data_IF_299831950348
#
_entry.id   IF_299831950348
#
_cell.length_a   1.000
_cell.length_b   1.000
_cell.length_c   1.000
_cell.angle_alpha   90.00
_cell.angle_beta   90.00
_cell.angle_gamma   90.00
#
_symmetry.space_group_name_H-M   'P 1'
#
loop_
_entity.id
_entity.type
_entity.pdbx_description
1 polymer ?
#
# COMPACT_ATOMS: atom_id res chain seq x y z
N UNK A 1 -7.52 -6.47 -6.76
CA UNK A 1 -7.27 -5.02 -6.02
C UNK A 1 -5.48 -5.05 -6.21
N UNK A 2 -4.91 -5.14 -5.13
CA UNK A 2 -3.07 -4.76 -4.69
C UNK A 2 -2.70 -6.02 -5.27
N UNK A 3 -3.09 -7.45 -6.02
CA UNK A 3 -1.96 -8.19 -6.16
C UNK A 3 -2.21 -8.24 -7.93
N UNK A 4 -3.07 -7.94 -8.04
CA UNK A 4 -3.19 -7.26 -9.88
C UNK A 4 -2.77 -6.38 -10.34
N UNK A 5 -2.57 -5.14 -8.98
CA UNK A 5 -1.76 -4.01 -9.89
C UNK A 5 -0.18 -4.57 -9.71
N UNK A 6 0.45 -5.24 -8.90
CA UNK A 6 1.78 -6.18 -9.35
C UNK A 6 1.74 -6.85 -9.89
N UNK A 7 0.72 -7.59 -10.93
CA UNK A 7 1.29 -8.39 -12.39
C UNK A 7 0.84 -9.81 -11.94
N UNK A 8 -0.16 -10.04 -10.44
CA UNK A 8 -0.26 -11.39 -10.27
C UNK A 8 -1.58 -11.86 -10.93
N UNK A 9 -1.81 -12.79 -11.72
CA UNK A 9 -3.02 -13.32 -12.52
C UNK A 9 -4.18 -13.87 -12.01
N UNK A 10 -4.00 -14.36 -10.57
CA UNK A 10 -4.65 -15.38 -9.87
C UNK A 10 -5.85 -14.73 -9.83
N UNK A 11 -7.32 -14.43 -10.50
CA UNK A 11 -8.17 -13.97 -10.69
C UNK A 11 -8.76 -14.30 -9.36
N UNK A 12 -10.05 -13.59 -8.87
CA UNK A 12 -10.81 -12.81 -7.90
C UNK A 12 -11.60 -14.51 -7.01
N UNK A 13 -11.98 -15.38 -8.01
CA UNK A 13 -12.79 -16.97 -7.77
C UNK A 13 -11.68 -17.86 -7.34
N UNK A 14 -10.26 -17.19 -7.92
CA UNK A 14 -9.08 -18.61 -7.14
C UNK A 14 -8.88 -17.76 -5.39
N UNK A 15 -8.72 -16.40 -5.57
CA UNK A 15 -8.34 -15.76 -4.52
C UNK A 15 -9.20 -15.84 -3.11
N UNK A 16 -10.91 -16.21 -3.15
CA UNK A 16 -11.39 -16.62 -3.01
C UNK A 16 -11.20 -17.90 -2.37
N UNK A 17 -11.36 -19.28 -3.23
CA UNK A 17 -11.28 -20.35 -3.10
C UNK A 17 -10.03 -20.55 -1.91
N UNK A 18 -8.75 -19.96 -1.90
CA UNK A 18 -8.06 -19.99 -1.29
C UNK A 18 -8.15 -19.51 0.42
N UNK A 19 -9.07 -18.25 0.36
CA UNK A 19 -9.69 -17.69 1.54
C UNK A 19 -10.49 -18.89 2.21
N UNK A 20 -11.16 -19.77 1.29
CA UNK A 20 -11.78 -20.71 1.53
C UNK A 20 -11.01 -21.94 1.75
N UNK A 21 -10.01 -21.97 2.20
CA UNK A 21 -8.80 -23.15 2.14
C UNK A 21 -9.00 -24.57 0.92
N UNK A 22 -9.77 -24.02 -0.12
CA UNK A 22 -9.12 -24.63 -1.02
C UNK A 22 -8.46 -25.03 -1.80
N UNK A 23 -8.17 -26.01 -2.44
CA UNK A 23 -6.81 -26.05 -3.44
C UNK A 23 -6.89 -25.55 -4.92
N UNK A 24 -5.78 -24.05 -5.23
CA UNK A 24 -5.80 -23.80 -5.57
C UNK A 24 -4.64 -24.13 -7.17
N UNK A 25 -4.95 -24.11 -8.20
CA UNK A 25 -3.69 -23.91 -8.83
C UNK A 25 -2.98 -22.66 -9.02
N UNK A 26 -2.00 -22.90 -9.30
CA UNK A 26 -1.05 -21.19 -9.25
C UNK A 26 0.65 -21.47 -9.17
N UNK A 27 1.34 -20.50 -9.54
CA UNK A 27 2.50 -20.78 -9.41
C UNK A 27 3.04 -20.43 -7.94
N UNK A 28 4.34 -21.01 -7.04
CA UNK A 28 4.70 -21.18 -5.89
C UNK A 28 4.44 -19.73 -5.72
N UNK A 29 5.13 -18.39 -6.39
CA UNK A 29 5.18 -17.03 -5.67
C UNK A 29 4.01 -16.67 -5.84
N UNK A 30 2.71 -16.55 -6.85
CA UNK A 30 1.23 -16.33 -7.29
C UNK A 30 0.50 -16.51 -5.42
N UNK A 31 0.82 -17.54 -4.97
CA UNK A 31 0.36 -18.45 -4.15
C UNK A 31 0.78 -17.71 -2.67
N UNK A 32 1.79 -17.61 -2.79
CA UNK A 32 2.76 -16.92 -1.27
C UNK A 32 2.84 -15.50 -1.71
N UNK A 33 2.20 -14.84 -2.59
CA UNK A 33 1.28 -13.44 -2.52
C UNK A 33 0.25 -13.55 -1.71
N UNK A 34 -0.25 -14.38 -2.48
CA UNK A 34 -1.97 -14.17 -1.82
C UNK A 34 -2.08 -14.50 -0.94
N UNK A 35 -1.45 -15.68 -0.40
CA UNK A 35 -1.10 -15.87 1.08
C UNK A 35 -0.30 -14.73 2.20
N UNK A 36 -0.15 -13.86 1.78
CA UNK A 36 1.49 -13.21 2.40
C UNK A 36 0.00 -11.86 2.35
N UNK A 37 -0.92 -11.65 1.34
CA UNK A 37 -1.54 -10.54 1.16
C UNK A 37 -3.10 -10.75 2.66
N UNK A 38 -3.29 -12.12 2.39
CA UNK A 38 -4.78 -12.26 2.89
C UNK A 38 -4.04 -12.24 4.74
N UNK A 39 -3.08 -12.64 5.00
CA UNK A 39 -2.27 -12.67 6.38
C UNK A 39 -2.09 -11.50 6.48
N UNK A 40 -1.80 -10.38 6.13
CA UNK A 40 -1.14 -9.09 6.68
C UNK A 40 -2.49 -8.16 6.38
N UNK A 41 -4.07 -8.19 5.72
CA UNK A 41 -5.23 -7.61 5.83
C UNK A 41 -5.75 -8.20 6.81
N UNK A 42 -6.06 -9.57 7.36
CA UNK A 42 -6.13 -9.39 8.40
C UNK A 42 -6.01 -9.31 10.07
N UNK A 43 -4.90 -8.79 9.59
CA UNK A 43 -4.03 -8.14 10.88
C UNK A 43 -4.10 -6.64 11.02
N UNK A 44 -5.12 -6.15 10.19
CA UNK A 44 -5.17 -4.36 9.53
C UNK A 44 -5.31 -3.77 11.22
N UNK A 45 -6.22 -4.22 11.72
CA UNK A 45 -6.68 -3.76 13.06
C UNK A 45 -5.52 -3.87 14.12
N UNK A 46 -4.85 -4.86 13.95
CA UNK A 46 -3.83 -5.21 15.27
C UNK A 46 -2.57 -3.92 14.97
N UNK A 47 -2.31 -3.52 13.75
CA UNK A 47 -1.13 -2.14 13.36
C UNK A 47 -1.36 -1.20 13.95
N UNK A 48 -0.15 -0.62 14.55
CA UNK A 48 -0.41 0.77 15.24
C UNK A 48 -0.19 1.70 14.27
N UNK A 49 -1.02 2.71 13.36
CA UNK A 49 -0.13 3.43 12.30
C UNK A 49 0.69 4.15 12.51
N UNK A 50 1.07 4.53 13.40
CA UNK A 50 2.54 5.44 13.50
C UNK A 50 3.62 4.52 14.10
N UNK A 51 3.17 3.31 14.07
CA UNK A 51 4.95 2.49 14.73
C UNK A 51 5.22 1.87 13.89
N UNK A 52 6.60 2.29 13.25
CA UNK A 52 7.59 1.46 12.33
C UNK A 52 7.97 0.47 12.21
N UNK A 53 7.96 0.16 13.54
CA UNK A 53 8.05 -1.24 13.95
C UNK A 53 7.02 -2.24 13.27
N UNK A 54 5.54 -1.90 13.46
CA UNK A 54 4.68 -2.60 12.76
C UNK A 54 3.94 -2.24 11.20
N UNK A 55 4.80 -1.56 10.36
CA UNK A 55 5.13 -1.31 9.17
C UNK A 55 6.31 -2.19 8.75
N UNK A 56 7.02 -2.59 9.23
CA UNK A 56 8.07 -3.59 9.10
C UNK A 56 7.74 -5.00 9.16
N UNK A 57 6.94 -4.98 10.32
CA UNK A 57 6.22 -6.25 10.84
C UNK A 57 5.33 -7.06 9.35
N UNK A 58 4.12 -5.92 9.05
CA UNK A 58 3.47 -6.00 7.91
C UNK A 58 4.18 -6.35 6.88
N UNK A 59 5.41 -5.40 6.54
CA UNK A 59 6.08 -5.91 5.32
C UNK A 59 6.64 -7.65 5.49
N UNK A 60 7.35 -7.73 7.00
CA UNK A 60 7.65 -9.18 6.83
C UNK A 60 6.56 -10.15 6.29
N UNK A 61 5.25 -10.41 6.73
CA UNK A 61 4.25 -10.93 6.56
C UNK A 61 3.89 -11.31 5.70
N UNK A 62 3.94 -9.53 5.13
CA UNK A 62 3.25 -9.97 3.30
C UNK A 62 3.99 -10.14 2.12
N UNK A 63 5.91 -10.11 2.62
CA UNK A 63 6.90 -11.02 1.34
C UNK A 63 7.29 -12.14 1.96
N UNK A 64 7.00 -12.47 3.19
CA UNK A 64 7.23 -14.14 3.82
C UNK A 64 7.30 -15.15 2.33
N UNK A 65 7.78 -15.76 2.44
CA UNK A 65 8.41 -16.81 1.23
C UNK A 65 8.74 -16.06 -0.19
N UNK A 66 8.16 -15.21 -0.28
CA UNK A 66 9.00 -14.55 -1.44
C UNK A 66 10.20 -13.83 -1.67
N UNK A 67 10.28 -13.24 -0.05
CA UNK A 67 11.93 -11.99 -0.45
C UNK A 67 12.42 -12.45 1.35
N UNK A 68 13.42 -12.99 1.11
CA UNK A 68 14.52 -13.19 2.48
C UNK A 68 14.84 -12.15 3.28
N UNK A 69 14.66 -10.88 2.82
CA UNK A 69 15.12 -9.69 3.47
C UNK A 69 13.74 -8.98 3.80
N UNK A 70 12.59 -9.57 3.98
CA UNK A 70 11.24 -9.48 4.08
C UNK A 70 11.45 -8.59 5.72
N UNK A 71 10.91 -7.64 5.85
CA UNK A 71 10.70 -7.12 7.07
C UNK A 71 11.91 -6.28 7.47
N UNK A 72 12.68 -5.72 6.19
CA UNK A 72 13.90 -5.18 6.41
C UNK A 72 14.32 -4.17 5.22
N UNK A 73 14.49 -2.84 5.61
CA UNK A 73 14.72 -2.01 4.42
C UNK A 73 16.19 -2.44 3.90
N UNK A 74 16.27 -1.94 2.84
CA UNK A 74 17.26 -2.46 1.16
C UNK A 74 18.54 -1.62 1.59
N UNK A 75 19.23 -2.43 1.30
CA UNK A 75 20.82 -2.17 1.21
C UNK A 75 21.49 -1.85 -0.13
N UNK A 76 20.39 -1.92 -1.05
CA UNK A 76 20.91 -1.38 -2.74
C UNK A 76 20.11 -0.26 -3.29
N UNK A 77 20.79 0.31 -4.14
CA UNK A 77 19.82 1.59 -5.28
C UNK A 77 18.57 0.61 -5.83
N UNK A 78 17.82 1.19 -5.62
CA UNK A 78 16.75 0.99 -6.82
C UNK A 78 15.92 2.68 -7.44
N UNK A 79 15.55 2.35 -8.68
CA UNK A 79 14.95 2.90 -9.75
C UNK A 79 13.32 2.57 -9.96
N UNK A 80 12.35 3.85 -9.92
CA UNK A 80 11.53 3.07 -10.13
C UNK A 80 10.76 3.99 -11.18
N UNK A 81 10.38 3.50 -12.62
CA UNK A 81 10.16 4.48 -13.61
C UNK A 81 11.20 5.04 -13.79
N UNK A 82 11.15 6.58 -13.93
CA UNK A 82 12.44 7.40 -14.15
C UNK A 82 13.13 8.22 -12.72
N UNK A 83 12.06 7.32 -11.84
CA UNK A 83 12.46 8.02 -10.39
C UNK A 83 13.72 7.55 -9.96
N UNK A 84 15.13 7.67 -9.35
CA UNK A 84 15.60 7.52 -8.58
C UNK A 84 15.47 7.41 -7.12
N UNK A 85 15.30 6.20 -6.28
CA UNK A 85 14.77 6.84 -5.01
C UNK A 85 16.14 6.71 -4.08
N UNK A 86 15.69 7.39 -2.87
CA UNK A 86 17.12 7.88 -2.28
C UNK A 86 17.86 6.62 -1.99
N UNK A 87 19.42 7.03 -1.49
CA UNK A 87 20.56 5.64 -1.20
C UNK A 87 20.20 5.24 -0.11
N UNK A 88 20.25 4.42 -0.08
CA UNK A 88 20.05 3.32 1.09
C UNK A 88 20.70 3.27 2.16
N UNK A 89 21.81 4.17 2.38
CA UNK A 89 22.03 4.75 3.86
C UNK A 89 21.26 5.89 4.76
N UNK A 90 20.53 7.02 3.86
CA UNK A 90 19.60 7.14 4.68
C UNK A 90 18.15 6.84 4.48
N UNK A 91 18.03 5.61 3.89
CA UNK A 91 16.42 5.24 3.89
C UNK A 91 15.76 5.19 5.38
N UNK A 92 17.04 4.64 6.42
CA UNK A 92 16.30 4.57 7.93
C UNK A 92 15.90 5.83 8.36
N UNK A 93 16.86 7.03 8.34
CA UNK A 93 16.44 8.13 9.05
C UNK A 93 15.06 8.63 7.83
N UNK A 94 15.11 8.72 6.80
CA UNK A 94 13.84 9.21 6.25
C UNK A 94 12.57 8.45 6.85
N UNK A 95 12.72 7.17 6.45
CA UNK A 95 11.43 6.46 7.23
C UNK A 95 10.83 6.70 8.79
N UNK A 96 12.34 6.63 9.43
CA UNK A 96 12.21 7.49 11.00
C UNK A 96 11.36 8.91 11.14
N UNK A 97 12.18 10.47 10.07
CA UNK A 97 11.56 11.13 10.02
C UNK A 97 9.73 11.20 9.47
N UNK A 98 9.15 10.32 8.77
CA UNK A 98 8.04 9.87 7.80
C UNK A 98 7.46 9.97 9.12
N UNK A 99 7.09 8.49 9.53
CA UNK A 99 6.65 8.26 10.85
C UNK A 99 6.50 9.20 12.20
N UNK A 100 8.01 9.94 12.23
CA UNK A 100 7.77 11.22 13.62
C UNK A 100 6.91 11.97 12.86
N UNK A 101 6.36 12.68 11.75
CA UNK A 101 5.58 13.17 10.83
C UNK A 101 4.13 12.73 10.97
N UNK A 102 3.74 11.49 10.46
CA UNK A 102 2.97 10.80 10.49
C UNK A 102 2.07 10.70 12.41
N UNK A 103 3.04 10.81 12.98
CA UNK A 103 2.91 11.07 14.65
C UNK A 103 1.87 11.89 14.88
N UNK A 104 2.96 13.07 14.92
CA UNK A 104 2.67 14.83 15.60
C UNK A 104 1.91 15.59 14.80
N UNK A 105 1.94 15.21 13.57
CA UNK A 105 0.96 16.32 12.53
C UNK A 105 -0.23 16.70 12.95
N UNK A 106 -0.85 17.92 13.04
CA UNK A 106 -2.16 18.15 13.35
C UNK A 106 -2.85 17.64 11.71
N UNK A 107 -2.67 17.49 10.53
CA UNK A 107 -3.23 16.86 9.70
C UNK A 107 -4.19 16.18 9.49
N UNK A 108 -5.22 16.76 8.82
CA UNK A 108 -6.42 15.54 8.82
C UNK A 108 -5.94 13.97 8.25
N UNK A 109 -6.41 12.79 8.77
CA UNK A 109 -6.24 11.45 8.42
C UNK A 109 -6.07 11.03 7.36
N UNK A 110 -7.17 11.49 6.60
CA UNK A 110 -7.47 11.71 4.95
C UNK A 110 -5.82 11.86 3.98
N UNK A 111 -5.60 13.47 4.78
CA UNK A 111 -4.68 13.93 3.72
C UNK A 111 -3.29 13.04 4.28
N UNK A 112 -3.08 12.66 5.71
CA UNK A 112 -1.83 11.84 6.34
C UNK A 112 -1.57 10.79 5.44
N UNK A 113 -2.93 9.79 5.22
CA UNK A 113 -3.01 9.14 4.71
C UNK A 113 -2.44 8.71 3.13
N UNK A 114 -2.24 10.35 2.55
CA UNK A 114 -2.61 9.94 0.77
C UNK A 114 -1.25 10.84 1.19
N UNK A 115 -0.75 11.58 1.71
CA UNK A 115 0.96 12.24 1.75
C UNK A 115 2.02 10.98 2.46
N UNK A 116 1.58 10.23 3.32
CA UNK A 116 2.11 9.19 3.46
C UNK A 116 2.51 8.10 2.57
N UNK A 117 1.53 8.04 1.88
CA UNK A 117 1.88 6.64 0.54
C UNK A 117 2.35 7.90 -0.65
N UNK A 118 2.83 8.72 -0.75
CA UNK A 118 2.87 9.78 -1.41
C UNK A 118 4.72 9.47 -1.55
N UNK A 119 4.69 9.82 -0.20
CA UNK A 119 6.45 10.14 0.49
C UNK A 119 6.96 8.58 0.84
N UNK A 120 6.28 7.51 1.12
CA UNK A 120 6.55 6.11 1.33
C UNK A 120 7.18 5.43 -0.04
N UNK A 121 6.29 5.91 -1.17
CA UNK A 121 6.50 5.56 -2.44
C UNK A 121 7.78 6.17 -3.13
N UNK A 122 8.12 7.38 -2.81
CA UNK A 122 8.96 8.46 -3.19
C UNK A 122 10.44 7.50 -2.16
N UNK A 123 10.66 7.51 -1.34
CA UNK A 123 11.24 6.84 -0.69
C UNK A 123 12.02 5.72 -0.88
N UNK A 124 10.84 4.85 -1.00
CA UNK A 124 10.99 3.37 -1.91
C UNK A 124 11.87 2.37 -0.93
N UNK A 125 11.33 2.15 0.68
CA UNK A 125 12.44 1.85 1.00
C UNK A 125 12.79 -0.01 1.44
N UNK A 126 11.84 -0.49 0.47
CA UNK A 126 12.32 -2.11 0.57
C UNK A 126 12.58 -2.61 -0.86
N UNK A 127 13.37 -3.59 -0.88
CA UNK A 127 13.61 -4.44 -2.13
C UNK A 127 12.66 -4.64 -3.19
N UNK A 128 11.29 -4.83 -2.44
CA UNK A 128 10.40 -5.17 -3.62
C UNK A 128 9.48 -5.24 -2.30
N UNK A 129 8.22 -5.00 -2.59
CA UNK A 129 6.69 -5.16 -2.21
C UNK A 129 6.37 -3.56 -1.64
N UNK A 130 7.09 -3.00 -2.03
CA UNK A 130 6.97 -1.51 -1.69
C UNK A 130 5.26 -1.04 -2.02
N UNK A 131 4.76 -0.97 -3.18
CA UNK A 131 3.72 -0.54 -3.44
C UNK A 131 2.28 -1.42 -2.87
N UNK A 132 2.83 -2.93 -2.42
CA UNK A 132 1.91 -3.87 -1.40
C UNK A 132 1.79 -2.62 -0.34
N UNK A 133 2.81 -3.03 0.23
CA UNK A 133 2.70 -2.53 1.88
C UNK A 133 2.62 -0.59 1.73
N UNK A 134 2.73 0.06 0.89
CA UNK A 134 2.24 1.30 0.60
C UNK A 134 0.67 1.28 0.93
N UNK A 135 -0.02 0.69 0.20
CA UNK A 135 -1.42 0.56 -0.13
C UNK A 135 -2.09 0.09 1.34
N UNK A 136 -1.46 -1.18 1.85
CA UNK A 136 -1.80 -1.21 3.15
C UNK A 136 -1.84 -0.75 4.19
N UNK A 137 -0.67 0.31 3.98
CA UNK A 137 -0.58 1.00 5.15
C UNK A 137 -1.16 2.44 5.28
N UNK A 138 -1.85 2.71 3.52
CA UNK A 138 -2.74 3.89 3.69
C UNK A 138 -3.89 3.16 3.64
N UNK A 139 -4.05 2.12 4.09
CA UNK A 139 -5.76 1.21 4.19
C UNK A 139 -5.74 1.44 6.43
N UNK A 140 -4.23 0.81 6.82
CA UNK A 140 -4.18 0.91 8.21
C UNK A 140 -4.44 2.27 8.91
N UNK A 141 -3.76 3.17 8.39
CA UNK A 141 -3.98 4.85 8.35
C UNK A 141 -5.68 5.20 8.65
N UNK A 142 -6.13 4.79 7.10
CA UNK A 142 -7.57 5.38 7.15
C UNK A 142 -8.68 4.74 8.16
N UNK A 143 -8.25 3.11 8.30
CA UNK A 143 -9.04 2.48 9.37
C UNK A 143 -9.01 2.62 11.23
N UNK A 144 -7.62 3.16 11.34
CA UNK A 144 -7.47 4.10 12.50
C UNK A 144 -8.46 5.31 12.89
N UNK A 145 -8.58 5.72 11.68
CA UNK A 145 -9.19 7.71 11.24
C UNK A 145 -11.31 6.71 11.68
N UNK A 146 -11.66 5.72 11.12
CA UNK A 146 -12.75 5.38 10.90
C UNK A 146 -12.98 3.80 10.72
N UNK A 147 -13.12 2.60 10.89
CA UNK A 147 -13.38 1.40 10.67
C UNK A 147 -13.86 1.48 9.06
N UNK A 148 -14.99 2.05 9.19
CA UNK A 148 -15.41 1.89 7.85
C UNK A 148 -14.55 2.04 6.51
N UNK A 149 -13.40 2.46 6.91
CA UNK A 149 -12.57 2.90 5.62
C UNK A 149 -11.78 1.06 5.37
N UNK A 150 -11.93 0.17 6.40
CA UNK A 150 -11.21 -1.01 5.75
C UNK A 150 -12.48 -1.46 5.19
N UNK A 151 -13.27 -1.23 4.40
CA UNK A 151 -14.51 -1.65 3.90
C UNK A 151 -14.49 -1.13 2.17
N UNK A 152 -13.90 -0.15 2.25
CA UNK A 152 -13.27 0.52 0.68
C UNK A 152 -12.80 -0.52 -0.28
N UNK A 153 -13.64 -0.21 -1.36
CA UNK A 153 -12.20 -1.18 -2.07
C UNK A 153 -11.47 -0.11 -3.00
N UNK A 154 -10.39 0.91 -2.35
CA UNK A 154 -9.70 1.43 -2.79
C UNK A 154 -8.84 1.15 -3.23
N UNK A 155 -8.13 -0.42 -3.42
CA UNK A 155 -7.42 -1.04 -4.24
C UNK A 155 -7.64 -1.22 -5.15
N UNK A 156 -8.79 -1.29 -5.62
CA UNK A 156 -9.67 -2.11 -7.15
C UNK A 156 -10.08 -1.08 -7.51
N UNK A 157 -10.43 0.41 -6.66
CA UNK A 157 -10.40 1.89 -7.93
C UNK A 157 -8.91 1.77 -8.49
N UNK A 158 -8.20 1.94 -7.41
CA UNK A 158 -6.51 2.67 -8.02
C UNK A 158 -6.66 1.52 -9.09
N UNK A 159 -6.28 0.06 -9.30
CA UNK A 159 -6.15 -0.72 -10.48
C UNK A 159 -7.20 -0.18 -11.40
N UNK A 160 -7.96 0.19 -11.45
CA UNK A 160 -9.27 0.68 -12.50
C UNK A 160 -8.43 1.52 -13.06
N UNK A 161 -7.74 2.99 -12.17
CA UNK A 161 -7.33 3.77 -12.58
C UNK A 161 -5.51 3.68 -12.43
N UNK A 162 -5.24 2.67 -13.48
CA UNK A 162 -3.53 2.33 -12.56
C UNK A 162 -2.66 3.42 -13.70
N UNK A 163 -2.79 3.87 -14.56
CA UNK A 163 -2.71 4.62 -15.40
C UNK A 163 -2.42 6.00 -14.87
N UNK A 164 -3.64 6.73 -14.37
CA UNK A 164 -3.61 7.82 -13.34
C UNK A 164 -2.76 7.68 -12.56
N UNK A 165 -3.00 6.84 -11.84
CA UNK A 165 -1.73 6.20 -10.64
C UNK A 165 -0.62 6.71 -10.38
N UNK A 166 -0.01 6.37 -11.12
CA UNK A 166 1.15 6.35 -11.96
C UNK A 166 1.70 7.80 -12.35
N UNK A 167 0.46 8.36 -13.58
CA UNK A 167 1.21 9.59 -13.93
C UNK A 167 0.99 10.67 -12.24
N UNK A 168 -0.09 10.26 -11.52
CA UNK A 168 0.10 10.88 -10.36
C UNK A 168 1.19 11.43 -9.33
N UNK A 169 1.95 9.94 -9.75
CA UNK A 169 3.61 9.95 -8.68
C UNK A 169 4.32 10.71 -9.83
N UNK A 170 4.20 10.60 -10.93
CA UNK A 170 5.23 11.10 -11.91
C UNK A 170 5.33 12.60 -11.29
N UNK A 171 4.13 13.44 -11.79
CA UNK A 171 3.63 14.51 -11.51
C UNK A 171 4.12 15.04 -10.56
N UNK A 172 4.06 14.48 -9.46
CA UNK A 172 4.02 14.74 -7.88
C UNK A 172 5.69 14.52 -7.58
N UNK A 173 6.25 13.81 -8.37
CA UNK A 173 8.15 13.86 -8.25
C UNK A 173 8.58 14.84 -9.03
N UNK A 174 8.03 15.10 -10.51
CA UNK A 174 8.53 16.17 -11.06
C UNK A 174 8.20 17.63 -11.04
N UNK A 175 7.10 18.05 -9.72
CA UNK A 175 6.92 19.24 -9.34
C UNK A 175 7.58 19.25 -8.10
N UNK A 176 8.10 18.34 -7.69
CA UNK A 176 8.34 18.01 -6.31
C UNK A 176 7.60 18.58 -5.20
N UNK A 177 6.52 17.94 -5.73
CA UNK A 177 5.06 18.74 -4.27
C UNK A 177 4.16 17.38 -4.70
N UNK A 178 3.67 17.01 -3.23
CA UNK A 178 2.42 15.78 -3.67
C UNK A 178 1.32 15.87 -4.01
N UNK A 179 0.65 17.21 -4.36
CA UNK A 179 -0.49 17.95 -4.63
C UNK A 179 -1.10 17.02 -5.37
N UNK A 180 -0.73 16.94 -6.27
CA UNK A 180 -1.59 15.84 -7.92
C UNK A 180 -1.82 14.53 -7.30
N UNK A 181 -0.85 13.82 -6.38
CA UNK A 181 -1.07 12.55 -5.79
C UNK A 181 -1.77 12.60 -5.46
N UNK A 182 -1.90 13.62 -4.01
CA UNK A 182 -3.03 13.54 -2.83
C UNK A 182 -4.76 13.94 -3.93
N UNK A 183 -4.69 14.91 -4.61
CA UNK A 183 -6.16 15.36 -5.02
C UNK A 183 -6.09 13.89 -5.69
N UNK A 184 -5.86 12.89 -6.66
CA UNK A 184 -5.61 12.07 -7.20
C UNK A 184 -6.42 10.55 -6.14
N UNK A 185 -5.73 10.84 -5.29
CA UNK A 185 -5.52 9.73 -4.11
C UNK A 185 -7.30 9.75 -3.13
N UNK A 186 -7.63 11.20 -3.06
CA UNK A 186 -8.56 11.80 -2.59
C UNK A 186 -10.01 11.79 -3.43
N UNK A 187 -9.91 11.86 -4.76
CA UNK A 187 -11.15 11.24 -5.19
C UNK A 187 -11.24 10.07 -5.81
N UNK A 188 -9.97 8.73 -5.71
CA UNK A 188 -10.36 7.44 -5.07
C UNK A 188 -11.07 7.00 -4.22
N UNK A 189 -10.99 7.46 -2.77
CA UNK A 189 -11.28 7.37 -1.59
C UNK A 189 -12.96 7.75 -1.97
N UNK A 190 -12.97 9.01 -2.58
CA UNK A 190 -14.49 9.39 -2.62
C UNK A 190 -15.34 8.53 -3.47
N UNK A 191 -14.71 8.13 -4.58
CA UNK A 191 -15.57 6.42 -5.48
C UNK A 191 -15.97 5.59 -5.12
N UNK A 192 -14.61 5.36 -3.83
CA UNK A 192 -14.94 3.78 -3.33
C UNK A 192 -16.08 4.19 -2.12
N UNK A 193 -16.26 5.71 -1.69
CA UNK A 193 -17.78 5.74 -0.36
C UNK A 193 -18.24 5.86 -1.13
N UNK A 194 -18.46 6.25 -3.01
CA UNK A 194 -19.95 6.47 -3.67
C UNK A 194 -20.17 5.33 -3.95
N UNK A 195 -19.39 4.12 -4.67
CA UNK A 195 -19.73 3.38 -5.18
C UNK A 195 -19.86 2.22 -3.97
N UNK A 196 -19.37 2.16 -2.50
CA UNK A 196 -20.21 1.29 -1.21
C UNK A 196 -22.25 1.95 -0.82
N UNK A 197 -22.23 3.07 -1.03
CA UNK A 197 -23.52 3.90 -0.90
C UNK A 197 -24.38 3.28 -2.09
N UNK A 198 -23.81 3.05 -3.46
CA UNK A 198 -24.67 2.68 -4.40
C UNK A 198 -25.01 1.54 -4.11
N UNK A 199 -24.24 0.27 -3.62
CA UNK A 199 -24.46 -0.84 -3.28
C UNK A 199 -25.59 -1.24 -2.55
N UNK A 200 -25.13 -0.48 -1.42
CA UNK A 200 -26.05 -0.52 0.05
C UNK A 200 -27.90 0.11 -0.23
N UNK A 201 -27.84 1.02 -1.35
CA UNK A 201 -29.36 1.37 -1.53
C UNK A 201 -29.60 1.06 -2.61
N UNK A 202 -29.16 0.37 -3.54
CA UNK A 202 -30.56 -0.50 -4.81
C UNK A 202 -29.59 -2.20 -4.75
#
# INVERSE_FOLDING_TARGET
GTLEIEGNFLGEEKITAIIEGKRVLGTVKELAEVQGAIKAYEKLDEFRYSELADLLLAHKILMDEILTTAGSFRSVNVKVGEHIAPKPSIVNELMINLFSWLKNSDEHMLLKSCIFHYEFEFIHPFSDGNGRIGRLWQSVILNSFNPIFSLLPTESIVRDYQEEYYKAIEDSTQLAESTPFIEFMLEMILKSIQNIIFLCFH
#
